data_IF_845300457942
#
_entry.id   IF_845300457942
#
_cell.length_a   1.000
_cell.length_b   1.000
_cell.length_c   1.000
_cell.angle_alpha   90.00
_cell.angle_beta   90.00
_cell.angle_gamma   90.00
#
_symmetry.space_group_name_H-M   'P 1'
#
loop_
_entity.id
_entity.type
_entity.pdbx_description
1 polymer ?
#
# COMPACT_ATOMS: atom_id res chain seq x y z
N UNK A 1 -9.54 -19.42 -3.46
CA UNK A 1 -9.13 -20.14 -1.99
C UNK A 1 -8.20 -19.05 -1.66
N UNK A 2 -9.12 -18.49 -0.79
CA UNK A 2 -8.31 -17.88 0.31
C UNK A 2 -6.85 -18.03 1.05
N UNK A 3 -6.44 -17.04 1.08
CA UNK A 3 -5.19 -17.40 1.77
C UNK A 3 -4.56 -18.09 3.16
N UNK A 4 -4.69 -18.98 3.12
CA UNK A 4 -4.77 -20.15 4.32
C UNK A 4 -3.33 -20.00 5.10
N UNK A 5 -2.41 -18.76 4.82
CA UNK A 5 -0.91 -18.60 6.28
C UNK A 5 -2.17 -17.63 7.13
N UNK A 6 -1.05 -18.12 7.88
CA UNK A 6 -1.33 -18.04 9.25
C UNK A 6 -0.70 -16.15 9.34
N UNK A 7 -2.05 -15.24 10.23
CA UNK A 7 -2.12 -14.02 11.00
C UNK A 7 -0.85 -13.77 11.34
N UNK A 8 -0.40 -12.25 10.40
CA UNK A 8 0.68 -11.72 10.89
C UNK A 8 0.22 -10.61 12.09
N UNK A 9 -1.00 -9.78 11.80
CA UNK A 9 -0.96 -8.32 12.10
C UNK A 9 -2.58 -8.65 12.08
N UNK A 10 -3.29 -7.58 12.47
CA UNK A 10 -4.17 -7.01 12.61
C UNK A 10 -4.35 -5.19 13.16
N UNK A 11 -5.10 -4.51 12.21
CA UNK A 11 -5.47 -2.95 12.49
C UNK A 11 -6.50 -2.48 12.12
N UNK A 12 -6.43 -1.55 11.79
CA UNK A 12 -8.12 -0.86 11.26
C UNK A 12 -7.89 -0.89 9.60
N UNK A 13 -8.75 -0.91 8.99
CA UNK A 13 -9.29 -0.51 7.99
C UNK A 13 -9.66 0.67 7.53
N UNK A 14 -8.82 1.72 6.56
CA UNK A 14 -8.33 2.71 5.90
C UNK A 14 -9.47 2.61 4.66
N UNK A 15 -9.62 1.47 4.45
CA UNK A 15 -10.23 1.15 3.09
C UNK A 15 -9.94 0.15 2.94
N UNK A 16 -11.31 -0.34 2.02
CA UNK A 16 -11.62 -2.19 2.03
C UNK A 16 -11.18 -2.54 0.97
N UNK A 17 -10.99 -3.95 0.53
CA UNK A 17 -10.57 -4.62 -0.18
C UNK A 17 -9.83 -5.80 0.02
N UNK A 18 -9.16 -6.49 -0.91
CA UNK A 18 -7.89 -7.81 -0.97
C UNK A 18 -7.08 -7.38 -1.43
N UNK A 19 -5.60 -7.56 -1.30
CA UNK A 19 -4.51 -7.60 -2.32
C UNK A 19 -3.54 -8.32 -1.69
N UNK A 20 -3.02 -8.53 -2.62
CA UNK A 20 -1.78 -10.04 -2.44
C UNK A 20 -0.73 -9.53 -3.05
N UNK A 21 0.64 -9.58 -2.31
CA UNK A 21 1.77 -9.70 -3.44
C UNK A 21 3.00 -9.53 -2.19
N UNK A 22 4.23 -9.36 -2.90
CA UNK A 22 5.52 -9.52 -2.04
C UNK A 22 5.69 -8.20 -1.61
N UNK A 23 5.64 -8.13 0.08
CA UNK A 23 5.96 -7.06 1.09
C UNK A 23 6.89 -6.17 0.15
N UNK A 24 6.69 -4.83 0.34
CA UNK A 24 7.90 -3.97 0.16
C UNK A 24 7.58 -3.03 0.96
N UNK A 25 8.78 -2.98 1.73
CA UNK A 25 9.05 -2.39 3.28
C UNK A 25 9.65 -1.21 2.78
N UNK A 26 9.66 0.19 2.66
CA UNK A 26 10.18 1.16 2.00
C UNK A 26 10.13 2.69 3.27
N UNK A 27 10.83 3.35 3.19
CA UNK A 27 10.82 4.82 4.10
C UNK A 27 9.47 5.72 3.20
N UNK A 28 9.48 7.14 4.00
CA UNK A 28 8.35 8.01 3.39
C UNK A 28 8.37 8.44 1.59
N UNK A 29 7.37 7.73 1.21
CA UNK A 29 7.70 8.46 -0.39
C UNK A 29 6.01 8.93 -0.78
N UNK A 30 6.57 10.00 -1.60
CA UNK A 30 5.64 10.37 -2.06
C UNK A 30 4.74 9.84 -3.67
N UNK A 31 3.77 10.09 -4.26
CA UNK A 31 3.78 9.49 -5.63
C UNK A 31 3.70 10.32 -6.70
N UNK A 32 3.41 11.50 -5.84
CA UNK A 32 4.21 12.96 -6.50
C UNK A 32 5.59 13.16 -7.07
N UNK A 33 5.79 12.85 -8.10
CA UNK A 33 7.64 12.95 -8.36
C UNK A 33 8.15 11.65 -7.72
N UNK A 34 8.03 11.26 -6.67
CA UNK A 34 8.70 10.08 -6.66
C UNK A 34 8.52 8.84 -6.83
N UNK A 35 7.50 8.61 -8.14
CA UNK A 35 6.95 6.92 -8.63
C UNK A 35 7.06 7.39 -10.01
N UNK A 36 7.73 6.98 -11.05
CA UNK A 36 6.52 6.69 -12.25
C UNK A 36 5.72 6.04 -12.42
N UNK A 37 4.75 6.83 -12.49
CA UNK A 37 3.07 6.56 -12.58
C UNK A 37 2.86 5.14 -13.76
N UNK A 38 3.62 5.25 -14.72
CA UNK A 38 3.55 4.22 -16.00
C UNK A 38 3.83 2.71 -15.55
N UNK A 39 5.08 2.68 -14.76
CA UNK A 39 5.48 1.11 -13.87
C UNK A 39 5.79 0.88 -12.77
N UNK A 40 5.25 1.99 -12.02
CA UNK A 40 5.80 1.78 -10.77
C UNK A 40 7.09 2.25 -9.89
N UNK A 41 7.82 2.25 -10.49
CA UNK A 41 9.24 2.32 -10.07
C UNK A 41 9.16 3.60 -9.31
N UNK A 42 10.29 3.47 -8.18
CA UNK A 42 10.70 4.79 -7.62
C UNK A 42 11.82 5.09 -8.19
N UNK A 43 11.32 6.27 -8.06
CA UNK A 43 12.61 7.24 -9.21
C UNK A 43 13.48 8.55 -8.51
N UNK A 44 12.98 8.61 -7.06
CA UNK A 44 13.53 9.40 -6.34
C UNK A 44 14.64 9.01 -6.01
N UNK A 45 15.83 9.81 -6.59
CA UNK A 45 17.02 9.25 -6.25
C UNK A 45 17.80 9.29 -4.87
N UNK A 46 17.18 10.19 -3.83
CA UNK A 46 17.29 10.33 -2.92
C UNK A 46 16.04 9.04 -2.14
N UNK A 47 15.46 8.57 -2.37
CA UNK A 47 14.76 7.34 -1.42
C UNK A 47 15.86 6.16 -1.71
N UNK A 48 15.77 5.74 -0.65
CA UNK A 48 16.63 4.17 -0.01
C UNK A 48 16.21 2.74 -0.81
N UNK A 49 15.21 3.04 -1.15
CA UNK A 49 14.79 2.29 -2.37
C UNK A 49 14.00 2.72 -3.67
N UNK A 50 15.75 3.85 -3.94
CA UNK A 50 15.18 3.98 -5.41
C UNK A 50 15.73 2.77 -6.40
N UNK A 51 14.32 2.54 -7.16
CA UNK A 51 14.73 1.68 -8.09
C UNK A 51 14.42 0.49 -8.36
N UNK A 52 13.33 0.39 -6.74
CA UNK A 52 12.44 -0.86 -6.58
C UNK A 52 11.13 -0.60 -7.45
N UNK A 53 10.28 -1.39 -7.63
CA UNK A 53 8.75 -1.11 -8.18
C UNK A 53 7.77 -1.66 -6.96
N UNK A 54 7.05 -0.74 -6.91
CA UNK A 54 5.61 -0.81 -6.11
C UNK A 54 4.25 -1.70 -6.91
N UNK A 55 4.69 -2.19 -8.13
CA UNK A 55 3.66 -2.21 -9.24
C UNK A 55 3.45 -3.84 -8.23
N UNK A 56 2.20 -4.16 -7.89
CA UNK A 56 1.81 -5.53 -7.20
C UNK A 56 2.25 -5.35 -6.15
N UNK A 57 2.78 -5.09 -5.87
CA UNK A 57 3.63 -5.65 -4.43
C UNK A 57 2.40 -5.21 -2.71
N UNK A 58 2.53 -5.37 -2.05
CA UNK A 58 1.99 -5.10 -0.85
C UNK A 58 2.96 -3.70 -0.12
N UNK A 59 2.77 -2.71 -0.15
CA UNK A 59 3.26 -1.43 0.28
C UNK A 59 3.12 -1.46 1.45
N UNK A 60 4.73 -1.35 2.52
CA UNK A 60 4.76 -1.12 3.59
C UNK A 60 5.26 0.15 4.16
N UNK A 61 4.88 1.19 4.27
CA UNK A 61 4.92 2.84 4.55
C UNK A 61 5.08 3.47 5.70
N UNK A 62 5.87 3.30 6.30
CA UNK A 62 4.75 4.40 7.91
C UNK A 62 3.90 5.44 7.70
N UNK A 63 4.01 5.99 6.63
CA UNK A 63 3.31 7.41 6.32
C UNK A 63 3.43 7.87 4.56
N UNK A 64 2.69 8.22 4.09
CA UNK A 64 3.43 8.93 2.94
C UNK A 64 4.18 10.18 2.92
N UNK A 65 3.83 10.78 2.26
CA UNK A 65 4.62 12.76 1.96
C UNK A 65 4.41 12.94 0.61
N UNK A 66 4.30 14.51 0.60
CA UNK A 66 3.76 15.07 -0.73
C UNK A 66 2.50 15.47 -0.78
N UNK A 67 2.44 16.38 -2.11
CA UNK A 67 0.91 17.08 -1.88
C UNK A 67 -0.34 16.36 -2.19
N UNK A 68 -1.33 16.51 -2.24
CA UNK A 68 -2.90 16.27 -2.64
C UNK A 68 -2.60 15.82 -4.02
N UNK A 69 -1.71 16.22 -5.26
CA UNK A 69 -1.85 15.31 -5.96
C UNK A 69 -1.32 13.93 -6.33
N UNK A 70 -0.54 13.60 -5.13
CA UNK A 70 -0.23 12.17 -4.89
C UNK A 70 -1.83 11.05 -5.43
N UNK A 71 -2.56 11.47 -4.57
CA UNK A 71 -3.79 10.96 -4.63
C UNK A 71 -4.31 11.00 -6.28
N UNK A 72 -4.31 11.96 -6.76
CA UNK A 72 -4.57 11.94 -8.36
C UNK A 72 -3.54 10.33 -8.89
N UNK A 73 -2.30 10.67 -8.78
CA UNK A 73 -1.55 9.73 -9.07
C UNK A 73 -1.89 8.54 -8.60
N UNK A 74 -2.14 8.13 -7.35
CA UNK A 74 -2.25 6.98 -6.86
C UNK A 74 -3.60 6.17 -7.54
N UNK A 75 -4.66 7.07 -7.87
CA UNK A 75 -5.85 6.34 -8.64
C UNK A 75 -5.66 6.18 -10.46
N UNK A 76 -4.46 6.79 -10.93
CA UNK A 76 -4.17 6.56 -12.05
C UNK A 76 -3.26 5.01 -12.30
N UNK A 77 -2.19 4.77 -10.96
CA UNK A 77 -1.41 3.67 -11.01
C UNK A 77 -2.23 2.86 -10.65
N UNK A 78 -3.32 3.07 -9.53
CA UNK A 78 -3.83 1.65 -9.80
C UNK A 78 -4.91 1.03 -10.96
N UNK A 79 -5.35 2.31 -11.60
CA UNK A 79 -6.14 1.96 -13.09
C UNK A 79 -5.10 1.14 -13.79
N UNK A 80 -4.17 1.38 -13.87
CA UNK A 80 -3.11 1.24 -15.22
C UNK A 80 -2.50 -0.36 -14.85
N UNK A 81 -2.64 -0.83 -13.70
CA UNK A 81 -2.12 -1.79 -12.95
C UNK A 81 -0.36 -1.47 -12.14
N UNK A 82 0.21 -0.53 -12.35
CA UNK A 82 1.27 0.31 -11.74
C UNK A 82 1.40 0.57 -10.54
N UNK A 83 0.54 0.49 -9.54
CA UNK A 83 0.35 0.85 -8.40
C UNK A 83 0.52 -0.43 -7.37
N UNK A 84 0.66 -0.65 -6.07
CA UNK A 84 0.26 -1.76 -5.06
C UNK A 84 -0.76 -2.02 -5.06
N UNK A 85 -0.41 -3.18 -4.28
CA UNK A 85 -1.80 -4.52 -4.30
C UNK A 85 -2.95 -3.85 -3.03
N UNK A 86 -1.98 -3.44 -1.97
CA UNK A 86 -2.48 -2.89 -0.67
C UNK A 86 -1.88 -1.94 -0.31
N UNK A 87 -1.69 -1.05 0.71
CA UNK A 87 -0.87 -0.24 1.38
C UNK A 87 -0.92 -0.69 3.19
N UNK A 88 0.10 -0.44 3.54
CA UNK A 88 0.09 -1.24 5.34
C UNK A 88 0.77 0.43 6.08
N UNK A 89 0.32 0.82 6.34
CA UNK A 89 0.93 2.26 7.17
C UNK A 89 0.66 2.20 8.52
N UNK A 90 1.19 2.75 9.03
CA UNK A 90 1.64 2.80 11.39
C UNK A 90 0.44 4.69 11.40
N UNK A 91 0.06 5.48 9.91
CA UNK A 91 -1.01 6.57 10.59
C UNK A 91 -1.89 6.67 9.41
N UNK A 92 -2.73 7.52 9.84
CA UNK A 92 -3.71 7.44 8.92
C UNK A 92 -3.51 8.75 7.48
N UNK A 93 -3.25 7.87 6.85
CA UNK A 93 -3.24 8.35 4.88
C UNK A 93 -4.30 8.85 4.53
N UNK A 94 -4.53 10.06 4.61
CA UNK A 94 -5.67 11.05 4.44
C UNK A 94 -5.74 11.25 2.39
N UNK A 95 -4.30 10.85 2.20
CA UNK A 95 -4.23 11.43 0.72
C UNK A 95 -4.13 10.19 -0.40
N UNK A 96 -3.90 8.89 0.24
CA UNK A 96 -3.59 8.12 -0.21
C UNK A 96 -5.11 6.83 -0.40
N UNK A 97 -5.72 7.03 0.97
CA UNK A 97 -7.02 7.28 0.89
C UNK A 97 -7.64 7.46 -0.16
N UNK A 98 -7.89 8.87 -0.34
CA UNK A 98 -8.75 9.82 -1.41
C UNK A 98 -8.31 8.92 -2.46
N UNK A 99 -6.75 8.96 -3.03
CA UNK A 99 -6.36 8.30 -4.36
C UNK A 99 -7.04 6.42 -4.27
N UNK A 100 -7.46 5.99 -3.32
CA UNK A 100 -7.94 4.71 -3.22
C UNK A 100 -9.25 5.18 -3.40
N UNK A 101 -10.11 5.81 -3.03
CA UNK A 101 -11.51 5.48 -3.28
C UNK A 101 -11.94 6.43 -4.34
N UNK A 102 -11.05 7.47 -4.87
CA UNK A 102 -10.95 7.79 -6.32
C UNK A 102 -11.06 6.69 -7.04
N UNK A 103 -10.11 5.27 -6.75
CA UNK A 103 -9.98 4.28 -8.03
C UNK A 103 -11.11 3.75 -8.44
N UNK A 104 -11.87 3.05 -7.06
CA UNK A 104 -13.24 2.43 -6.90
C UNK A 104 -14.15 2.94 -7.29
N UNK A 105 -14.12 4.57 -7.35
CA UNK A 105 -15.14 5.30 -7.68
C UNK A 105 -15.32 5.62 -9.04
N UNK A 106 -14.06 5.55 -9.96
CA UNK A 106 -14.30 6.11 -10.91
C UNK A 106 -13.77 4.39 -11.88
N UNK A 107 -13.28 3.46 -11.55
CA UNK A 107 -12.60 2.43 -12.48
C UNK A 107 -13.03 1.48 -11.71
N UNK A 108 -13.64 1.48 -10.51
CA UNK A 108 -13.86 0.01 -9.74
C UNK A 108 -13.24 -1.11 -9.39
N UNK A 109 -11.35 -0.37 -8.98
CA UNK A 109 -10.70 -1.07 -8.65
C UNK A 109 -10.26 -0.51 -7.47
N UNK A 110 -9.90 -1.96 -6.85
CA UNK A 110 -9.47 -1.55 -4.83
C UNK A 110 -8.03 -1.26 -4.63
N UNK A 111 -7.53 -0.89 -3.88
CA UNK A 111 -6.54 -1.01 -3.24
C UNK A 111 -6.76 -0.99 -1.76
N UNK A 112 -6.43 -2.06 -0.72
CA UNK A 112 -7.38 -1.54 0.64
C UNK A 112 -5.88 -1.00 0.99
N UNK A 113 -6.42 -0.34 2.34
CA UNK A 113 -5.14 0.39 3.12
C UNK A 113 -5.56 0.31 4.38
N UNK A 114 -4.79 -0.75 5.08
CA UNK A 114 -4.54 -1.16 6.83
C UNK A 114 -3.57 -0.60 7.22
N UNK A 115 -4.18 0.13 8.25
CA UNK A 115 -3.53 0.92 9.52
C UNK A 115 -3.28 0.04 10.93
N UNK A 116 -1.80 0.01 11.06
CA UNK A 116 -1.67 -0.88 12.27
C UNK A 116 -0.91 0.25 13.79
N UNK A 117 -1.09 -0.31 14.46
CA UNK A 117 -0.35 0.39 15.60
C UNK A 117 1.29 0.11 15.10
N UNK A 118 1.76 1.30 15.97
CA UNK A 118 3.47 1.06 15.34
C UNK A 118 4.67 -0.02 15.76
N UNK A 119 4.22 -0.68 16.66
CA UNK A 119 4.84 -2.02 17.38
C UNK A 119 4.89 -3.40 16.15
N UNK A 120 3.21 -3.64 15.97
CA UNK A 120 3.01 -4.41 15.26
C UNK A 120 3.24 -3.82 13.49
N UNK A 121 3.04 -2.52 13.31
CA UNK A 121 4.06 -2.19 11.99
C UNK A 121 5.16 -2.67 11.73
N UNK A 122 6.53 -2.19 12.32
CA UNK A 122 7.48 -2.47 12.38
C UNK A 122 7.66 -4.35 12.78
N UNK A 123 7.46 -4.65 13.43
CA UNK A 123 7.08 -6.45 12.90
C UNK A 123 7.00 -6.51 11.70
N UNK A 124 6.02 -6.06 10.71
CA UNK A 124 5.62 -6.20 9.33
C UNK A 124 6.52 -5.82 9.00
N UNK A 125 7.12 -4.61 8.68
CA UNK A 125 8.05 -3.99 8.15
C UNK A 125 9.43 -5.17 8.16
N UNK A 126 9.89 -5.58 9.28
CA UNK A 126 11.20 -6.39 9.79
C UNK A 126 10.89 -7.77 9.05
N UNK A 127 9.94 -8.22 9.11
CA UNK A 127 9.99 -9.48 7.54
C UNK A 127 10.47 -9.33 6.71
N UNK A 128 10.89 -7.94 5.56
CA UNK A 128 11.07 -7.79 4.39
C UNK A 128 10.25 -8.43 3.37
N UNK A 129 10.65 -8.62 2.41
CA UNK A 129 10.39 -9.33 1.06
C UNK A 129 9.34 -10.43 1.05
N UNK A 130 8.32 -10.44 1.56
CA UNK A 130 7.45 -11.97 2.31
C UNK A 130 6.20 -11.60 1.34
N UNK A 131 5.72 -12.90 0.56
CA UNK A 131 4.19 -12.67 0.18
C UNK A 131 3.43 -12.62 1.32
N UNK A 132 2.41 -10.98 1.32
CA UNK A 132 1.67 -11.51 2.61
C UNK A 132 0.20 -10.70 1.11
N UNK A 133 -0.80 -11.42 2.07
CA UNK A 133 -2.81 -10.97 1.45
C UNK A 133 -2.96 -10.16 2.82
N UNK A 134 -3.52 -9.19 2.20
CA UNK A 134 -4.20 -7.88 2.84
C UNK A 134 -5.55 -7.73 2.92
N UNK A 135 -6.47 -8.32 3.92
CA UNK A 135 -7.98 -8.57 3.62
C UNK A 135 -8.71 -7.02 5.29
N UNK A 136 -8.99 -6.27 3.88
CA UNK A 136 -9.63 -5.63 4.87
C UNK A 136 -11.04 -5.41 4.72
N UNK A 137 -12.16 -5.27 5.90
CA UNK A 137 -13.61 -4.71 5.85
C UNK A 137 -13.93 -3.40 6.02
N UNK A 138 -14.99 -3.34 6.32
CA UNK A 138 -15.35 -1.79 7.05
C UNK A 138 -14.93 -0.70 7.59
N UNK A 139 -14.26 -2.08 8.74
CA UNK A 139 -13.38 -1.25 10.45
C UNK A 139 -11.70 -1.83 10.18
N UNK A 140 -12.31 -3.13 10.16
CA UNK A 140 -11.22 -3.85 10.43
C UNK A 140 -10.37 -4.62 9.24
N UNK A 141 -8.97 -5.11 9.39
CA UNK A 141 -8.04 -6.00 8.56
C UNK A 141 -7.43 -6.28 9.09
N UNK A 142 -6.92 -7.29 8.30
CA UNK A 142 -5.95 -8.42 8.71
C UNK A 142 -4.40 -8.50 7.66
N UNK A 143 -4.08 -9.04 8.11
CA UNK A 143 -2.62 -9.22 6.80
C UNK A 143 -2.04 -10.73 7.14
N UNK A 144 -1.94 -11.43 6.19
CA UNK A 144 -1.56 -13.43 6.20
C UNK A 144 -0.52 -13.48 5.55
N UNK A 145 0.04 -14.68 5.71
CA UNK A 145 1.14 -14.96 4.79
C UNK A 145 0.44 -15.50 4.13
N UNK A 146 0.65 -15.21 3.03
CA UNK A 146 0.61 -15.93 1.24
C UNK A 146 1.00 -16.80 0.89
#
# INVERSE_FOLDING_TARGET
MTASGAEVARGRALHPGDGTGVALPIGPLSFWGGVDWRDGRIIDVHHDQHGETVAGRVLVMPHGRGSSSAAVVLAEMIRNGSGPTAVVTRSTEVILLVGAMAAVELYGRSCPILELEPDDFERVAALGAVPLHVACGDDAGSIRAA
#
